data_IF_340742155740
#
_entry.id   IF_340742155740
#
_cell.length_a   1.000
_cell.length_b   1.000
_cell.length_c   1.000
_cell.angle_alpha   90.00
_cell.angle_beta   90.00
_cell.angle_gamma   90.00
#
_symmetry.space_group_name_H-M   'P 1'
#
loop_
_entity.id
_entity.type
_entity.pdbx_description
1 polymer ?
#
# COMPACT_ATOMS: atom_id res chain seq x y z
N UNK A 1 1.07 -3.65 -14.99
CA UNK A 1 1.22 -4.93 -14.46
C UNK A 1 -0.13 -5.31 -14.44
N UNK A 2 -0.50 -6.65 -15.74
CA UNK A 2 -1.73 -6.96 -15.46
C UNK A 2 -1.67 -8.07 -14.01
N UNK A 3 -1.61 -7.80 -12.72
CA UNK A 3 -2.03 -9.15 -11.89
C UNK A 3 -3.11 -10.06 -12.21
N UNK A 4 -2.71 -11.10 -12.23
CA UNK A 4 -3.52 -12.04 -12.26
C UNK A 4 -3.92 -11.93 -10.64
N UNK A 5 -4.82 -11.33 -10.28
CA UNK A 5 -5.40 -11.21 -8.99
C UNK A 5 -5.97 -12.27 -8.59
N UNK A 6 -5.48 -13.58 -7.55
CA UNK A 6 -6.03 -14.80 -6.90
C UNK A 6 -7.24 -14.18 -6.45
N UNK A 7 -8.25 -14.47 -6.52
CA UNK A 7 -10.02 -14.38 -5.86
C UNK A 7 -9.90 -14.90 -4.77
N UNK A 8 -9.16 -15.78 -4.54
CA UNK A 8 -9.13 -16.69 -3.09
C UNK A 8 -7.94 -15.93 -1.96
N UNK A 9 -7.39 -15.73 -2.92
CA UNK A 9 -6.33 -14.61 -1.79
C UNK A 9 -6.98 -13.63 -1.10
N UNK A 10 -7.34 -13.71 0.05
CA UNK A 10 -7.99 -12.34 0.39
C UNK A 10 -6.73 -10.92 0.53
N UNK A 11 -5.29 -11.37 0.68
CA UNK A 11 -4.57 -10.59 1.03
C UNK A 11 -4.07 -9.94 -0.97
N UNK A 12 -4.06 -10.49 -1.81
CA UNK A 12 -3.99 -9.77 -2.94
C UNK A 12 -5.09 -9.40 -3.29
N UNK A 13 -6.57 -9.91 -3.07
CA UNK A 13 -7.68 -8.75 -3.69
C UNK A 13 -7.55 -7.46 -2.99
N UNK A 14 -6.73 -7.46 -1.54
CA UNK A 14 -7.14 -5.66 -0.77
C UNK A 14 -6.20 -5.46 -1.56
N UNK A 15 -4.68 -6.02 -1.96
CA UNK A 15 -3.32 -5.01 -2.10
C UNK A 15 -3.96 -4.64 -3.86
N UNK A 16 -4.61 -5.45 -4.88
CA UNK A 16 -4.91 -4.81 -5.93
C UNK A 16 -5.97 -3.63 -5.58
N UNK A 17 -6.89 -3.91 -4.65
CA UNK A 17 -7.78 -2.96 -4.85
C UNK A 17 -7.25 -1.58 -4.09
N UNK A 18 -6.50 -1.84 -3.14
CA UNK A 18 -5.83 -0.17 -2.68
C UNK A 18 -5.07 0.27 -3.89
N UNK A 19 -3.76 -0.47 -4.86
CA UNK A 19 -2.85 0.06 -5.54
C UNK A 19 -3.98 0.54 -6.96
N UNK A 20 -5.05 -0.11 -7.04
CA UNK A 20 -5.73 0.37 -8.00
C UNK A 20 -6.83 1.91 -7.98
N UNK A 21 -7.31 1.58 -6.71
CA UNK A 21 -7.75 3.32 -6.20
C UNK A 21 -6.83 4.13 -5.59
N UNK A 22 -5.91 4.09 -6.01
CA UNK A 22 -4.32 4.84 -5.59
C UNK A 22 -4.75 5.49 -3.91
N UNK A 23 -5.06 4.41 -3.29
CA UNK A 23 -4.96 4.14 -1.79
C UNK A 23 -3.74 4.30 -1.56
N UNK A 24 -3.21 3.20 -2.06
CA UNK A 24 -1.51 3.10 -1.67
C UNK A 24 -0.56 2.86 -3.36
N UNK A 25 0.53 2.95 -3.27
CA UNK A 25 0.92 2.48 -4.30
C UNK A 25 2.82 2.10 -3.70
N UNK A 26 3.22 1.39 -4.78
CA UNK A 26 4.43 0.73 -4.38
C UNK A 26 5.64 2.21 -4.66
N UNK A 27 7.12 2.13 -4.02
CA UNK A 27 8.12 2.88 -4.16
C UNK A 27 8.54 2.93 -5.73
N UNK A 28 8.82 4.00 -6.18
CA UNK A 28 9.21 3.27 -7.68
C UNK A 28 10.87 3.13 -7.78
N UNK A 29 11.46 3.39 -6.82
CA UNK A 29 13.09 2.89 -6.25
C UNK A 29 12.92 1.21 -5.56
N UNK A 30 11.98 1.15 -4.68
CA UNK A 30 11.71 0.08 -3.37
C UNK A 30 10.53 -0.66 -4.05
N UNK A 31 10.47 -1.63 -4.79
CA UNK A 31 8.87 -2.39 -4.97
C UNK A 31 8.83 -2.76 -3.88
N UNK A 32 9.37 -3.01 -3.24
CA UNK A 32 9.34 -3.58 -1.76
C UNK A 32 8.57 -2.82 -0.55
N UNK A 33 8.65 -1.37 -0.66
CA UNK A 33 7.83 -0.61 -0.31
C UNK A 33 6.64 0.22 -0.65
N UNK A 34 5.85 -0.56 0.22
CA UNK A 34 4.62 0.14 -0.20
C UNK A 34 4.28 1.77 0.66
N UNK A 35 3.66 2.55 0.12
CA UNK A 35 3.81 3.81 0.34
C UNK A 35 1.58 4.30 0.41
N UNK A 36 1.60 4.91 1.47
CA UNK A 36 0.12 5.02 1.54
C UNK A 36 -0.30 6.94 1.03
N UNK A 37 -1.05 6.65 -0.06
CA UNK A 37 -1.31 8.33 -0.65
C UNK A 37 -2.21 8.77 -0.93
N UNK A 38 -3.32 7.94 -0.82
CA UNK A 38 -4.63 8.14 -0.85
C UNK A 38 -5.36 8.65 0.28
N UNK A 39 -6.15 9.38 0.34
CA UNK A 39 -7.24 10.16 1.58
C UNK A 39 -8.23 9.28 2.04
N UNK A 40 -9.08 9.07 2.66
CA UNK A 40 -10.42 8.47 3.56
C UNK A 40 -11.14 7.99 2.13
N UNK A 41 -11.06 8.41 1.44
CA UNK A 41 -12.00 8.30 0.26
C UNK A 41 -11.20 7.62 -0.96
N UNK A 42 -10.08 7.68 -0.99
CA UNK A 42 -9.34 6.63 -1.95
C UNK A 42 -9.63 5.23 -0.96
N UNK A 43 -9.38 5.02 -0.09
CA UNK A 43 -9.35 3.99 1.05
C UNK A 43 -11.12 3.04 0.94
N UNK A 44 -11.65 4.01 1.32
CA UNK A 44 -13.02 3.79 0.86
C UNK A 44 -13.85 3.30 -0.44
N UNK A 45 -12.85 3.75 -1.81
CA UNK A 45 -13.24 3.24 -2.73
C UNK A 45 -12.41 2.08 -2.67
N UNK A 46 -11.06 1.89 -2.29
CA UNK A 46 -10.85 0.53 -2.06
C UNK A 46 -11.52 -0.80 -1.64
N UNK A 47 -12.05 -0.30 -0.63
CA UNK A 47 -13.06 -1.39 0.00
C UNK A 47 -14.28 -1.46 -0.37
N UNK A 48 -14.79 -0.70 -0.98
CA UNK A 48 -15.68 -1.08 -2.11
C UNK A 48 -15.60 -1.65 -3.60
N UNK A 49 -14.03 -1.61 -3.48
CA UNK A 49 -13.96 -2.08 -4.96
C UNK A 49 -13.96 -3.86 -4.29
N UNK A 50 -13.12 -3.74 -3.35
CA UNK A 50 -12.67 -5.34 -3.17
C UNK A 50 -13.97 -5.85 -2.86
N UNK A 51 -14.73 -5.54 -2.03
CA UNK A 51 -15.81 -5.93 -2.12
C UNK A 51 -16.61 -6.52 -3.56
N UNK A 52 -16.49 -6.17 -4.83
CA UNK A 52 -17.42 -6.27 -5.62
C UNK A 52 -16.42 -7.25 -6.14
N UNK A 53 -14.89 -7.86 -5.86
CA UNK A 53 -14.14 -8.72 -6.52
C UNK A 53 -14.44 -9.81 -5.56
N UNK A 54 -14.53 -10.09 -4.08
CA UNK A 54 -14.97 -11.70 -3.39
C UNK A 54 -16.48 -11.59 -3.82
N UNK A 55 -17.52 -10.61 -3.67
CA UNK A 55 -18.92 -10.73 -4.02
C UNK A 55 -19.09 -12.03 -5.56
N UNK A 56 -17.80 -11.44 -6.66
CA UNK A 56 -18.45 -12.48 -7.80
C UNK A 56 -17.73 -13.51 -8.05
N UNK A 57 -16.60 -13.49 -6.95
CA UNK A 57 -15.96 -15.01 -7.29
C UNK A 57 -16.67 -16.32 -6.39
N UNK A 58 -17.69 -16.20 -5.76
CA UNK A 58 -18.07 -17.13 -4.86
C UNK A 58 -17.56 -16.91 -3.70
N UNK A 59 -16.57 -16.63 -3.00
CA UNK A 59 -15.77 -16.34 -2.12
C UNK A 59 -16.56 -15.94 -0.69
N UNK A 60 -16.41 -16.76 0.43
CA UNK A 60 -16.96 -16.48 1.88
C UNK A 60 -16.50 -14.99 2.59
N UNK A 61 -15.61 -14.67 2.09
CA UNK A 61 -15.22 -13.60 2.95
C UNK A 61 -16.07 -12.25 3.36
N UNK A 62 -16.20 -12.45 4.48
CA UNK A 62 -17.26 -11.69 5.88
C UNK A 62 -16.72 -10.43 4.77
N UNK A 63 -16.92 -9.00 5.19
CA UNK A 63 -16.85 -7.62 5.08
C UNK A 63 -15.81 -7.04 6.44
N UNK A 64 -15.78 -7.80 7.82
CA UNK A 64 -15.22 -7.45 8.60
C UNK A 64 -13.76 -8.46 8.57
N UNK A 65 -13.51 -9.69 7.58
CA UNK A 65 -12.22 -10.18 7.38
C UNK A 65 -11.87 -9.10 6.37
N UNK A 66 -12.60 -8.40 5.49
CA UNK A 66 -11.94 -7.65 4.49
C UNK A 66 -11.20 -6.19 5.22
N UNK A 67 -12.57 -5.69 6.11
CA UNK A 67 -12.23 -4.23 7.05
C UNK A 67 -10.32 -4.75 7.79
N UNK A 68 -10.38 -6.08 8.15
CA UNK A 68 -9.37 -6.16 9.03
C UNK A 68 -7.84 -6.12 8.16
N UNK A 69 -8.11 -6.58 6.96
CA UNK A 69 -6.79 -7.05 6.43
C UNK A 69 -6.56 -5.81 5.37
N UNK A 70 -7.32 -5.10 5.23
CA UNK A 70 -7.25 -3.68 4.28
C UNK A 70 -6.51 -2.65 5.42
N UNK A 71 -7.13 -2.88 6.64
CA UNK A 71 -5.93 -1.98 8.03
C UNK A 71 -5.05 -2.85 7.71
N UNK A 72 -4.66 -4.03 8.04
CA UNK A 72 -3.37 -4.56 8.41
C UNK A 72 -2.47 -4.06 7.21
N UNK A 73 -3.05 -4.19 5.73
CA UNK A 73 -2.17 -3.57 4.75
C UNK A 73 -1.40 -2.07 4.96
N UNK A 74 -2.63 -0.98 5.23
CA UNK A 74 -2.82 0.22 5.31
C UNK A 74 -1.66 0.50 6.48
N UNK A 75 -1.91 -0.23 7.93
CA UNK A 75 -0.87 0.21 8.64
C UNK A 75 0.22 -0.22 8.36
N UNK A 76 0.79 -1.43 7.64
CA UNK A 76 2.17 -1.80 7.27
C UNK A 76 2.91 -0.84 6.05
N UNK A 77 2.18 0.05 5.49
CA UNK A 77 2.52 1.12 4.30
C UNK A 77 3.33 1.78 4.96
N UNK A 78 3.60 2.46 4.67
CA UNK A 78 4.50 3.91 4.78
C UNK A 78 3.67 5.57 4.55
N UNK A 79 3.61 5.89 5.28
CA UNK A 79 2.59 7.36 5.22
C UNK A 79 3.62 8.58 4.50
N UNK A 80 2.95 8.20 3.28
CA UNK A 80 3.62 9.97 2.75
C UNK A 80 4.37 9.75 1.68
N UNK A 81 5.61 9.39 2.18
CA UNK A 81 6.82 9.05 1.45
C UNK A 81 7.59 8.20 1.93
N UNK A 82 8.60 7.33 1.06
CA UNK A 82 9.32 6.23 0.78
C UNK A 82 10.66 6.38 2.53
N UNK A 83 10.53 5.53 3.14
CA UNK A 83 11.29 5.96 4.49
C UNK A 83 13.05 5.63 4.02
N UNK A 84 12.81 4.54 2.72
CA UNK A 84 14.48 4.91 2.23
C UNK A 84 14.98 5.51 1.76
N UNK A 85 14.24 6.13 0.70
CA UNK A 85 14.37 7.48 -0.28
C UNK A 85 14.50 8.41 0.83
N UNK A 86 13.55 9.23 1.86
CA UNK A 86 13.77 9.59 2.72
C UNK A 86 14.86 10.01 3.54
N UNK A 87 15.40 8.54 4.10
CA UNK A 87 16.98 8.62 4.59
C UNK A 87 18.09 9.26 3.39
N UNK A 88 17.85 8.86 2.42
CA UNK A 88 19.14 9.03 1.04
C UNK A 88 18.95 11.18 1.17
N UNK A 89 17.76 11.43 1.22
CA UNK A 89 17.77 12.84 1.21
C UNK A 89 17.87 13.63 2.55
N UNK A 90 17.95 13.23 3.50
CA UNK A 90 18.67 13.68 4.71
C UNK A 90 20.45 13.66 4.27
N UNK A 91 20.94 15.04 4.22
CA UNK A 91 22.52 15.22 4.53
C UNK A 91 23.05 14.47 5.70
N UNK A 92 23.83 13.89 5.88
CA UNK A 92 24.63 13.16 6.89
C UNK A 92 25.45 14.28 7.63
N UNK A 93 24.71 14.92 8.22
CA UNK A 93 25.51 16.35 9.41
C UNK A 93 26.61 15.82 9.76
N UNK A 94 27.59 15.00 9.87
CA UNK A 94 28.39 14.14 10.10
C UNK A 94 29.59 14.38 8.98
N UNK A 95 29.17 13.89 8.06
CA UNK A 95 29.84 13.49 7.16
C UNK A 95 30.08 15.28 6.58
N UNK A 96 29.37 15.96 6.38
CA UNK A 96 29.33 17.48 6.28
C UNK A 96 30.42 18.19 6.52
N UNK A 97 30.67 17.63 8.35
CA UNK A 97 31.54 18.72 8.97
C UNK A 97 33.26 17.86 8.88
N UNK A 98 33.07 16.90 8.18
CA UNK A 98 34.40 16.27 7.69
C UNK A 98 35.22 16.44 6.47
N UNK A 99 34.33 17.39 5.41
CA UNK A 99 34.94 17.93 4.22
C UNK A 99 34.80 19.67 4.03
N UNK A 100 34.73 19.83 5.59
CA UNK A 100 35.30 21.71 5.71
C UNK A 100 36.63 21.55 6.63
N UNK A 101 36.95 21.11 7.09
CA UNK A 101 38.00 20.74 7.98
C UNK A 101 39.33 19.82 6.91
#
# INVERSE_FOLDING_TARGET
MSANVDPDDLSDVVRYALDTTRATMACPFHDDVIIRVGDDAAESHAFERAKRIVKTDLTMWDSVALRHEMGRQLAAAADGECPRCAQRTVPDRRAEAKRQA
#
